data_IF_734497644351
#
_entry.id   IF_734497644351
#
_cell.length_a   1.000
_cell.length_b   1.000
_cell.length_c   1.000
_cell.angle_alpha   90.00
_cell.angle_beta   90.00
_cell.angle_gamma   90.00
#
_symmetry.space_group_name_H-M   'P 1'
#
loop_
_entity.id
_entity.type
_entity.pdbx_description
1 polymer ?
#
# COMPACT_ATOMS: atom_id res chain seq x y z
N UNK A 1 1.53 -2.12 -20.26
CA UNK A 1 2.38 -2.34 -19.44
C UNK A 1 2.22 -3.34 -18.41
N UNK A 2 1.34 -2.63 -17.40
CA UNK A 2 1.02 -3.43 -16.69
C UNK A 2 0.22 -4.76 -16.64
N UNK A 3 -0.75 -4.75 -17.97
CA UNK A 3 -1.32 -5.74 -18.63
C UNK A 3 -0.78 -7.27 -18.64
N UNK A 4 0.41 -6.89 -19.67
CA UNK A 4 1.54 -8.05 -20.19
C UNK A 4 2.31 -8.42 -18.67
N UNK A 5 2.40 -7.74 -17.26
CA UNK A 5 3.13 -8.01 -16.16
C UNK A 5 2.31 -8.66 -15.30
N UNK A 6 0.77 -8.76 -15.67
CA UNK A 6 -0.52 -9.17 -14.74
C UNK A 6 -0.32 -10.90 -15.05
N UNK A 7 -0.64 -10.79 -16.63
CA UNK A 7 -0.50 -11.87 -17.56
C UNK A 7 0.87 -13.08 -17.31
N UNK A 8 1.91 -12.84 -17.18
CA UNK A 8 3.28 -13.32 -16.91
C UNK A 8 3.67 -13.70 -15.68
N UNK A 9 3.23 -12.79 -14.82
CA UNK A 9 4.47 -12.98 -13.67
C UNK A 9 3.06 -13.12 -12.37
N UNK A 10 1.76 -12.73 -12.46
CA UNK A 10 0.79 -12.56 -11.67
C UNK A 10 -0.18 -14.16 -11.79
N UNK A 11 -0.82 -13.58 -12.40
CA UNK A 11 -2.08 -14.59 -13.07
C UNK A 11 -1.59 -15.96 -12.87
N UNK A 12 -0.22 -16.27 -13.65
CA UNK A 12 -0.34 -18.01 -13.40
C UNK A 12 0.14 -18.47 -12.48
N UNK A 13 0.23 -17.57 -11.07
CA UNK A 13 0.73 -18.10 -9.72
C UNK A 13 -0.35 -18.01 -8.92
N UNK A 14 -1.64 -17.08 -9.25
CA UNK A 14 -2.88 -17.12 -8.38
C UNK A 14 -3.17 -17.90 -7.59
N UNK A 15 -4.08 -18.76 -8.81
CA UNK A 15 -4.48 -19.97 -8.11
C UNK A 15 -4.08 -21.02 -6.97
N UNK A 16 -2.27 -21.03 -7.49
CA UNK A 16 -1.15 -21.61 -6.20
C UNK A 16 -1.34 -20.92 -4.87
N UNK A 17 -1.73 -19.72 -5.24
CA UNK A 17 -1.36 -18.59 -3.40
C UNK A 17 -3.17 -18.53 -2.67
N UNK A 18 -3.84 -18.61 -3.53
CA UNK A 18 -5.60 -19.00 -2.81
C UNK A 18 -5.61 -20.01 -2.81
N UNK A 19 -5.08 -21.23 -3.26
CA UNK A 19 -5.26 -22.94 -2.36
C UNK A 19 -3.82 -22.86 -0.83
N UNK A 20 -2.42 -22.18 -1.27
CA UNK A 20 -2.09 -22.13 0.08
C UNK A 20 -2.44 -20.98 1.10
N UNK A 21 -3.19 -20.22 0.82
CA UNK A 21 -3.93 -19.34 1.69
C UNK A 21 -2.80 -17.96 1.85
N UNK A 22 -1.86 -18.06 0.92
CA UNK A 22 -0.60 -17.16 1.40
C UNK A 22 -0.43 -16.07 0.05
N UNK A 23 -0.48 -14.59 0.42
CA UNK A 23 0.20 -13.66 -0.37
C UNK A 23 1.59 -13.33 -0.87
N UNK A 24 2.10 -13.73 -1.74
CA UNK A 24 3.67 -13.10 -1.34
C UNK A 24 3.63 -11.46 -1.98
N UNK A 25 3.56 -10.76 -1.16
CA UNK A 25 3.27 -9.24 -1.01
C UNK A 25 4.55 -8.84 -1.65
N UNK A 26 5.80 -9.05 -0.58
CA UNK A 26 7.16 -8.30 -1.00
C UNK A 26 7.48 -8.56 -2.75
N UNK A 27 7.73 -9.51 -3.03
CA UNK A 27 7.71 -10.27 -4.51
C UNK A 27 6.84 -9.48 -5.24
N UNK A 28 5.56 -9.32 -5.61
CA UNK A 28 4.58 -8.51 -6.26
C UNK A 28 4.67 -7.44 -6.08
N UNK A 29 4.67 -6.59 -5.05
CA UNK A 29 5.13 -5.37 -4.55
C UNK A 29 6.46 -4.70 -5.36
N UNK A 30 7.42 -5.66 -5.00
CA UNK A 30 8.67 -5.34 -5.62
C UNK A 30 8.74 -5.02 -7.15
N UNK A 31 8.14 -6.22 -8.00
CA UNK A 31 7.80 -5.95 -9.32
C UNK A 31 7.09 -5.09 -9.68
N UNK A 32 6.19 -4.33 -8.79
CA UNK A 32 5.36 -3.45 -9.26
C UNK A 32 5.66 -1.98 -8.83
N UNK A 33 6.91 -2.10 -8.04
CA UNK A 33 7.44 -0.94 -7.55
C UNK A 33 8.99 -0.85 -8.69
N UNK A 34 9.38 -1.16 -9.11
CA UNK A 34 10.55 -1.46 -10.07
C UNK A 34 9.83 -0.89 -11.54
N UNK A 35 8.28 -0.77 -11.79
CA UNK A 35 7.37 -0.37 -12.74
C UNK A 35 6.75 1.27 -13.02
N UNK A 36 7.28 1.63 -11.19
CA UNK A 36 6.79 2.64 -10.80
C UNK A 36 5.10 3.02 -10.63
N UNK A 37 4.80 1.74 -10.94
CA UNK A 37 3.04 1.55 -10.55
C UNK A 37 2.74 2.02 -9.32
N UNK A 38 3.31 1.96 -8.61
CA UNK A 38 3.01 2.14 -6.72
C UNK A 38 3.67 3.78 -6.31
N UNK A 39 4.28 4.49 -7.48
CA UNK A 39 4.75 5.49 -7.32
C UNK A 39 3.89 6.70 -8.16
N UNK A 40 2.55 6.39 -8.91
CA UNK A 40 2.27 6.90 -10.25
C UNK A 40 1.63 8.56 -9.80
N UNK A 41 0.87 8.77 -8.44
CA UNK A 41 0.74 9.87 -8.38
C UNK A 41 1.24 10.83 -7.37
N UNK A 42 2.43 10.20 -6.28
CA UNK A 42 3.07 10.37 -5.50
C UNK A 42 4.20 11.99 -6.35
N UNK A 43 4.98 12.77 -5.63
CA UNK A 43 5.55 14.12 -5.75
C UNK A 43 6.33 13.18 -6.00
N UNK A 44 7.15 13.74 -7.43
CA UNK A 44 8.21 14.30 -8.00
C UNK A 44 9.70 14.33 -6.69
N UNK A 45 9.15 14.83 -6.00
CA UNK A 45 10.24 15.56 -5.12
C UNK A 45 10.70 14.28 -4.31
N UNK A 46 9.81 13.18 -4.07
CA UNK A 46 10.69 12.14 -3.64
C UNK A 46 10.04 10.99 -4.15
N UNK A 47 10.69 10.80 -5.51
CA UNK A 47 10.74 9.94 -6.40
C UNK A 47 9.47 9.48 -7.38
N UNK A 48 8.44 10.11 -7.05
CA UNK A 48 7.12 9.40 -7.57
C UNK A 48 7.13 10.23 -9.11
N UNK A 49 6.08 9.86 -9.72
CA UNK A 49 5.82 10.03 -11.26
C UNK A 49 5.31 11.38 -11.35
N UNK A 50 4.51 12.09 -10.28
CA UNK A 50 3.59 13.33 -9.96
C UNK A 50 2.56 12.97 -11.09
N UNK A 51 2.54 12.19 -11.95
CA UNK A 51 0.67 11.77 -12.41
C UNK A 51 -0.99 12.52 -11.72
N UNK A 52 -1.60 12.59 -12.17
CA UNK A 52 -3.02 13.06 -11.90
C UNK A 52 -3.61 11.93 -11.40
N UNK A 53 -4.78 11.94 -10.05
CA UNK A 53 -5.83 11.06 -10.29
C UNK A 53 -6.28 9.55 -11.31
N UNK A 54 -6.20 10.32 -12.85
CA UNK A 54 -6.93 9.75 -13.99
C UNK A 54 -5.76 8.47 -13.95
N UNK A 55 -4.91 8.78 -13.96
CA UNK A 55 -3.91 7.85 -14.16
C UNK A 55 -3.58 6.21 -13.21
N UNK A 56 -3.98 6.56 -11.54
CA UNK A 56 -4.44 5.98 -10.70
C UNK A 56 -5.45 4.95 -10.97
N UNK A 57 -6.97 5.51 -11.67
CA UNK A 57 -7.96 4.85 -12.39
C UNK A 57 -7.36 4.07 -13.35
N UNK A 58 -6.99 4.40 -14.21
CA UNK A 58 -6.28 3.68 -14.97
C UNK A 58 -5.46 2.43 -15.01
N UNK A 59 -4.65 2.60 -13.97
CA UNK A 59 -4.12 1.80 -13.27
C UNK A 59 -4.88 0.58 -12.12
N UNK A 60 -5.86 1.02 -11.90
CA UNK A 60 -6.92 0.18 -10.70
C UNK A 60 -7.59 -0.42 -11.91
N UNK A 61 -8.05 -0.31 -13.18
CA UNK A 61 -8.85 -0.78 -13.89
C UNK A 61 -7.59 -1.67 -14.56
N UNK A 62 -6.76 -1.53 -15.00
CA UNK A 62 -5.60 -3.11 -15.62
C UNK A 62 -5.29 -3.53 -14.32
N UNK A 63 -5.63 -3.43 -13.30
CA UNK A 63 -5.13 -4.12 -11.84
C UNK A 63 -6.10 -5.40 -11.69
N UNK A 64 -7.72 -4.52 -12.15
CA UNK A 64 -9.07 -5.57 -12.69
C UNK A 64 -8.93 -6.48 -13.49
N UNK A 65 -7.58 -6.70 -14.02
CA UNK A 65 -7.18 -8.22 -14.75
C UNK A 65 -6.79 -9.41 -13.93
N UNK A 66 -6.43 -9.06 -12.48
CA UNK A 66 -5.33 -10.01 -11.56
C UNK A 66 -7.22 -11.32 -11.30
N UNK A 67 -6.72 -12.58 -11.19
CA UNK A 67 -7.27 -13.54 -11.48
C UNK A 67 -7.79 -13.72 -9.80
N UNK A 68 -7.75 -12.86 -8.82
CA UNK A 68 -8.10 -12.55 -7.53
C UNK A 68 -8.33 -11.03 -6.63
N UNK A 69 -9.16 -10.65 -5.93
CA UNK A 69 -9.49 -9.49 -5.79
C UNK A 69 -8.11 -9.28 -4.65
N UNK A 70 -7.54 -10.29 -3.73
CA UNK A 70 -6.62 -9.49 -2.66
C UNK A 70 -5.69 -8.89 -3.04
N UNK A 71 -5.05 -9.26 -4.48
CA UNK A 71 -3.57 -8.52 -4.97
C UNK A 71 -4.01 -6.70 -5.31
N UNK A 72 -4.92 -6.43 -6.00
CA UNK A 72 -5.39 -5.49 -6.23
C UNK A 72 -6.22 -4.79 -4.95
N UNK A 73 -6.45 -5.16 -4.45
CA UNK A 73 -7.04 -4.49 -3.33
C UNK A 73 -6.12 -4.17 -2.01
N UNK A 74 -4.71 -4.89 -2.22
CA UNK A 74 -3.58 -4.62 -1.15
C UNK A 74 -2.81 -3.45 -1.90
N UNK A 75 -2.75 -3.37 -3.02
CA UNK A 75 -2.06 -2.67 -4.37
C UNK A 75 -2.24 -0.78 -3.65
N UNK A 76 -4.29 -0.87 -4.03
CA UNK A 76 -4.99 0.34 -3.71
C UNK A 76 -5.14 0.84 -2.25
N UNK A 77 -4.87 -0.19 -1.05
CA UNK A 77 -4.37 -0.28 0.37
C UNK A 77 -3.29 0.92 0.36
N UNK A 78 -2.05 0.43 0.07
CA UNK A 78 -1.10 0.87 -0.06
C UNK A 78 -0.64 2.14 -0.58
N UNK A 79 -1.24 2.30 -1.76
CA UNK A 79 -1.24 3.72 -2.32
C UNK A 79 -2.02 4.75 -2.38
N UNK A 80 -2.90 4.07 -2.15
CA UNK A 80 -4.28 5.39 -2.10
C UNK A 80 -4.72 5.93 -0.29
N UNK A 81 -4.27 4.38 0.91
CA UNK A 81 -4.78 4.71 2.12
C UNK A 81 -3.66 4.70 2.94
N UNK A 82 -2.91 3.68 3.46
CA UNK A 82 -1.39 3.95 4.05
C UNK A 82 -0.65 4.95 3.79
N UNK A 83 0.09 5.26 2.35
CA UNK A 83 1.31 6.22 2.37
C UNK A 83 0.56 7.76 1.89
N UNK A 84 -0.42 7.95 1.64
CA UNK A 84 -1.01 9.48 1.02
C UNK A 84 -0.82 10.27 2.32
N UNK A 85 -0.84 10.27 3.55
CA UNK A 85 -0.74 10.47 4.78
C UNK A 85 0.67 10.99 4.99
N UNK A 86 1.45 9.59 4.90
CA UNK A 86 2.72 9.85 5.07
C UNK A 86 3.67 11.23 4.14
N UNK A 87 3.12 10.53 2.96
CA UNK A 87 3.64 11.77 1.91
C UNK A 87 2.85 12.51 1.91
N UNK A 88 2.15 13.46 2.56
CA UNK A 88 1.34 14.88 2.82
C UNK A 88 1.72 15.45 3.90
N UNK A 89 1.94 14.48 5.16
CA UNK A 89 2.19 15.27 6.53
C UNK A 89 3.64 14.47 7.02
N UNK A 90 4.32 13.59 6.50
CA UNK A 90 5.79 13.21 7.01
C UNK A 90 6.15 14.00 6.89
N UNK A 91 7.71 13.91 7.64
CA UNK A 91 8.93 14.87 7.64
C UNK A 91 9.54 14.15 6.71
N UNK A 92 10.87 14.73 6.37
CA UNK A 92 11.93 14.47 5.06
C UNK A 92 12.29 12.97 5.74
N UNK A 93 12.69 12.96 6.42
CA UNK A 93 13.55 11.66 7.99
C UNK A 93 12.62 10.74 7.51
N UNK A 94 11.04 10.61 7.60
CA UNK A 94 10.23 9.51 7.85
C UNK A 94 9.66 9.31 6.22
N UNK A 95 9.64 10.06 4.92
CA UNK A 95 9.47 10.38 4.10
C UNK A 95 10.77 9.33 3.45
N UNK A 96 11.91 9.40 3.76
CA UNK A 96 12.97 8.60 3.10
C UNK A 96 12.90 7.20 3.76
N UNK A 97 12.46 7.05 4.95
CA UNK A 97 12.82 5.72 6.04
C UNK A 97 12.16 4.85 5.03
N UNK A 98 10.18 5.26 5.56
CA UNK A 98 9.22 5.34 4.73
C UNK A 98 8.44 4.84 3.54
N UNK A 99 8.25 6.05 3.14
CA UNK A 99 7.28 6.62 1.87
C UNK A 99 8.34 5.43 0.53
N UNK A 100 9.52 5.99 0.13
CA UNK A 100 10.41 5.64 -0.74
C UNK A 100 10.62 4.21 -1.16
N UNK A 101 10.93 3.62 0.19
CA UNK A 101 10.69 2.17 0.55
C UNK A 101 9.82 1.24 -0.41
N UNK A 102 8.05 2.02 0.12
CA UNK A 102 7.36 1.48 0.08
C UNK A 102 6.61 1.77 -1.59
N UNK A 103 7.48 3.25 -2.17
CA UNK A 103 7.19 3.45 -3.54
C UNK A 103 7.79 2.42 -4.53
N UNK A 104 8.99 1.57 -4.07
CA UNK A 104 9.81 1.19 -4.84
C UNK A 104 9.62 -0.47 -4.79
N UNK A 105 8.49 -0.70 -3.47
CA UNK A 105 8.20 -1.97 -3.25
C UNK A 105 9.12 -2.81 -2.43
N UNK A 106 9.95 -2.25 -1.93
CA UNK A 106 11.19 -2.71 -1.23
C UNK A 106 10.47 -2.54 0.42
N UNK A 107 9.28 -1.88 0.67
CA UNK A 107 8.86 -1.72 1.82
C UNK A 107 6.75 -2.33 1.36
N UNK A 108 6.61 -3.13 2.51
CA UNK A 108 4.89 -3.20 1.85
C UNK A 108 4.57 -2.67 3.69
N UNK A 109 3.19 -1.34 3.35
CA UNK A 109 3.22 -0.88 4.14
C UNK A 109 1.30 -1.15 4.29
N UNK A 110 0.64 -1.26 5.12
CA UNK A 110 -0.39 -1.52 5.89
C UNK A 110 -0.93 0.47 6.30
N UNK A 111 -2.27 -0.03 6.60
CA UNK A 111 -2.95 1.27 7.22
C UNK A 111 -3.66 0.31 8.87
N UNK A 112 -3.86 0.79 9.85
CA UNK A 112 -4.24 -0.11 10.75
C UNK A 112 -5.49 1.16 11.55
N UNK A 113 -6.40 0.81 11.03
CA UNK A 113 -7.46 2.07 11.26
C UNK A 113 -8.36 1.67 12.14
N UNK A 114 -9.72 0.44 11.40
CA UNK A 114 -10.49 0.10 11.98
C UNK A 114 -9.83 -1.32 13.67
N UNK A 115 -10.88 -1.41 14.34
CA UNK A 115 -11.00 -2.15 15.79
C UNK A 115 -12.05 -3.27 15.81
N UNK A 116 -12.58 -4.14 17.04
CA UNK A 116 -13.62 -4.88 16.55
C UNK A 116 -14.53 -4.08 17.27
N UNK A 117 -14.86 -2.96 17.54
CA UNK A 117 -15.83 -2.34 18.17
C UNK A 117 -15.86 -0.72 17.96
N UNK A 118 -14.65 -1.18 16.57
CA UNK A 118 -14.61 0.51 16.02
C UNK A 118 -14.60 0.06 14.30
N UNK A 119 -15.46 -0.01 13.38
CA UNK A 119 -15.69 -0.04 11.88
C UNK A 119 -16.41 1.34 11.08
N UNK A 120 -17.63 1.15 11.07
CA UNK A 120 -18.39 2.14 10.55
C UNK A 120 -18.18 3.32 11.15
N UNK A 121 -18.57 3.47 12.49
CA UNK A 121 -17.70 4.42 13.16
C UNK A 121 -16.65 4.36 14.05
N UNK A 122 -15.74 5.30 12.93
CA UNK A 122 -14.01 5.34 12.84
C UNK A 122 -13.43 6.18 14.55
N UNK A 123 -14.22 7.30 14.53
CA UNK A 123 -13.97 8.12 15.40
C UNK A 123 -14.02 7.83 16.80
N UNK A 124 -14.72 6.26 17.37
CA UNK A 124 -14.91 5.23 18.47
C UNK A 124 -13.94 4.47 18.63
N UNK A 125 -12.69 4.49 17.84
CA UNK A 125 -11.76 4.18 18.22
C UNK A 125 -11.33 3.83 19.52
N UNK A 126 -10.52 2.49 20.17
CA UNK A 126 -10.15 2.83 21.31
C UNK A 126 -8.75 2.91 21.51
N UNK A 127 -7.71 2.22 20.29
CA UNK A 127 -6.38 2.65 20.51
C UNK A 127 -5.98 3.82 20.92
N UNK A 128 -4.86 4.33 22.11
CA UNK A 128 -4.34 5.28 22.49
C UNK A 128 -3.10 5.09 22.83
N UNK A 129 -2.46 6.47 22.49
CA UNK A 129 -0.66 6.65 22.69
C UNK A 129 -0.49 7.59 23.72
N UNK A 130 0.53 7.25 24.16
CA UNK A 130 0.78 7.84 25.64
C UNK A 130 2.30 8.53 25.24
N UNK A 131 2.85 9.62 25.52
CA UNK A 131 3.99 9.90 25.28
C UNK A 131 5.25 9.50 26.39
N UNK A 132 6.30 8.56 26.11
CA UNK A 132 7.18 8.11 27.38
C UNK A 132 8.40 8.86 26.82
N UNK A 133 8.92 9.96 27.32
CA UNK A 133 10.09 10.79 26.58
C UNK A 133 9.67 10.84 25.64
N UNK A 134 11.03 10.52 24.72
CA UNK A 134 10.88 10.46 23.02
C UNK A 134 9.84 9.63 22.46
N UNK A 135 9.15 8.54 23.32
CA UNK A 135 8.33 7.28 22.72
C UNK A 135 7.61 7.74 22.87
N UNK A 136 6.28 6.46 21.98
CA UNK A 136 4.96 6.99 21.65
C UNK A 136 4.39 5.13 22.39
N UNK A 137 4.41 5.35 23.63
CA UNK A 137 3.16 3.68 23.80
C UNK A 137 2.06 3.49 23.72
N UNK A 138 1.84 2.28 22.55
CA UNK A 138 0.82 2.66 21.98
C UNK A 138 -0.01 1.20 22.47
N UNK A 139 -1.31 1.71 22.87
CA UNK A 139 -1.96 0.30 23.36
C UNK A 139 -3.41 0.34 22.64
N UNK A 140 -3.83 -0.91 22.10
CA UNK A 140 -5.01 -1.05 21.44
C UNK A 140 -4.91 -2.72 20.70
N UNK A 141 -5.76 -2.58 20.10
CA UNK A 141 -5.88 -3.50 18.64
C UNK A 141 -6.11 -3.23 17.66
N UNK A 142 -6.42 -3.81 16.38
CA UNK A 142 -6.84 -3.56 15.25
C UNK A 142 -7.45 -4.55 14.69
#
# INVERSE_FOLDING_TARGET
MAYTLIQRSINPHVQKWEEAHGFPAHTVFKQLGNMGVLAISKPVAFGGLGMDFSYSIAVAEELGYIDCAAIPMSICVQTHMATPALAEFGSDSLRAEFLTPSMTGDMVACIAVSEPEAGSDVAAIRTYATKDGSDLIITGHK
#
